data_IF_258354743014
#
_entry.id   IF_258354743014
#
_cell.length_a   1.000
_cell.length_b   1.000
_cell.length_c   1.000
_cell.angle_alpha   90.00
_cell.angle_beta   90.00
_cell.angle_gamma   90.00
#
_symmetry.space_group_name_H-M   'P 1'
#
loop_
_entity.id
_entity.type
_entity.pdbx_description
1 polymer ?
#
# COMPACT_ATOMS: atom_id res chain seq x y z
N UNK A 1 18.30 -2.68 4.62
CA UNK A 1 17.61 -3.15 3.45
C UNK A 1 18.81 -3.14 1.93
N UNK A 2 20.23 -2.55 2.11
CA UNK A 2 20.96 -2.29 1.55
C UNK A 2 21.52 -3.71 0.27
N UNK A 3 21.31 -4.99 1.17
CA UNK A 3 21.58 -5.99 0.08
C UNK A 3 20.21 -6.35 -0.51
N UNK A 4 19.24 -6.10 -0.11
CA UNK A 4 17.97 -6.37 -1.10
C UNK A 4 17.48 -5.61 -1.95
N UNK A 5 18.78 -4.08 -2.01
CA UNK A 5 18.22 -2.96 -3.24
C UNK A 5 19.70 -3.18 -4.02
N UNK A 6 20.59 -3.95 -3.66
CA UNK A 6 21.76 -4.59 -4.63
C UNK A 6 21.45 -5.89 -5.27
N UNK A 7 20.63 -6.93 -4.39
CA UNK A 7 20.21 -7.57 -5.24
C UNK A 7 19.09 -7.82 -6.42
N UNK A 8 18.21 -6.56 -6.57
CA UNK A 8 16.83 -6.03 -7.35
C UNK A 8 17.62 -5.77 -8.03
N UNK A 9 18.97 -4.90 -8.41
CA UNK A 9 19.53 -3.93 -9.10
C UNK A 9 20.09 -5.02 -10.31
N UNK A 10 20.62 -6.24 -9.39
CA UNK A 10 21.22 -7.08 -10.65
C UNK A 10 20.48 -7.98 -11.06
N UNK A 11 19.19 -8.05 -10.28
CA UNK A 11 18.11 -9.06 -10.84
C UNK A 11 17.72 -8.18 -11.87
N UNK A 12 17.28 -6.86 -11.90
CA UNK A 12 17.09 -5.74 -13.63
C UNK A 12 17.79 -5.92 -14.47
N UNK A 13 19.08 -6.21 -14.55
CA UNK A 13 19.98 -6.23 -15.32
C UNK A 13 19.71 -7.77 -15.98
N UNK A 14 19.39 -8.80 -15.42
CA UNK A 14 19.73 -9.96 -15.32
C UNK A 14 18.21 -10.89 -15.14
N UNK A 15 17.32 -10.33 -15.99
CA UNK A 15 15.94 -11.04 -15.10
C UNK A 15 15.47 -12.24 -16.08
N UNK A 16 16.04 -13.47 -15.87
CA UNK A 16 15.85 -14.71 -16.12
C UNK A 16 16.25 -15.65 -15.10
N UNK A 17 15.29 -16.97 -15.25
CA UNK A 17 15.75 -18.16 -14.60
C UNK A 17 17.34 -18.73 -14.72
N UNK A 18 18.05 -18.34 -15.44
CA UNK A 18 19.25 -18.94 -15.32
C UNK A 18 20.10 -18.24 -14.10
N UNK A 19 20.18 -16.58 -14.37
CA UNK A 19 20.75 -16.23 -13.00
C UNK A 19 20.25 -16.15 -12.06
N UNK A 20 19.03 -16.14 -12.00
CA UNK A 20 18.03 -16.19 -10.67
C UNK A 20 18.42 -17.44 -9.67
N UNK A 21 18.79 -18.78 -10.93
CA UNK A 21 18.84 -20.42 -10.03
C UNK A 21 20.46 -19.81 -9.60
N UNK A 22 21.41 -19.30 -10.17
CA UNK A 22 22.83 -19.21 -9.77
C UNK A 22 22.86 -18.30 -8.27
N UNK A 23 21.99 -17.19 -8.40
CA UNK A 23 21.97 -16.32 -7.29
C UNK A 23 20.93 -16.77 -6.35
N UNK A 24 20.36 -17.62 -6.18
CA UNK A 24 19.00 -18.87 -5.29
C UNK A 24 19.48 -18.22 -4.18
N UNK A 25 20.61 -18.22 -3.46
CA UNK A 25 21.27 -17.74 -1.93
C UNK A 25 20.74 -16.50 -1.81
N UNK A 26 21.85 -15.55 -2.44
CA UNK A 26 21.36 -14.45 -2.20
C UNK A 26 19.84 -13.47 -2.37
N UNK A 27 18.96 -14.29 -2.88
CA UNK A 27 17.57 -14.12 -2.87
C UNK A 27 16.97 -14.73 -1.62
N UNK A 28 17.15 -15.76 -1.00
CA UNK A 28 17.20 -16.25 0.09
C UNK A 28 17.26 -15.44 1.32
N UNK A 29 18.27 -14.88 1.38
CA UNK A 29 18.96 -14.50 2.19
C UNK A 29 18.02 -12.81 2.31
N UNK A 30 18.04 -12.37 1.26
CA UNK A 30 17.51 -10.86 1.05
C UNK A 30 15.77 -11.12 1.88
N UNK A 31 15.14 -12.38 0.97
CA UNK A 31 13.77 -12.81 1.54
C UNK A 31 13.36 -12.78 2.96
N UNK A 32 14.87 -13.40 3.37
CA UNK A 32 14.76 -13.45 5.08
C UNK A 32 14.53 -12.67 5.67
N UNK A 33 16.10 -11.49 4.89
CA UNK A 33 16.25 -10.01 5.69
C UNK A 33 14.52 -8.96 5.45
N UNK A 34 13.84 -9.35 4.36
CA UNK A 34 12.95 -8.46 4.15
C UNK A 34 11.48 -9.06 5.21
N UNK A 35 11.21 -10.24 5.13
CA UNK A 35 10.33 -11.04 6.44
C UNK A 35 10.68 -10.86 8.02
N UNK A 36 11.93 -10.69 8.32
CA UNK A 36 12.33 -9.83 9.39
C UNK A 36 12.26 -8.75 9.61
N UNK A 37 12.09 -7.90 8.59
CA UNK A 37 11.37 -6.22 8.69
C UNK A 37 9.92 -6.18 8.86
N UNK A 38 9.21 -6.96 8.03
CA UNK A 38 7.80 -7.11 8.30
C UNK A 38 7.38 -7.74 9.23
N UNK A 39 7.93 -8.70 9.91
CA UNK A 39 7.60 -9.18 11.11
C UNK A 39 8.10 -8.02 12.67
N UNK A 40 8.98 -7.37 12.82
CA UNK A 40 9.25 -5.80 13.43
C UNK A 40 8.24 -4.92 12.91
N UNK A 41 7.82 -4.79 11.94
CA UNK A 41 6.96 -3.96 11.59
C UNK A 41 5.40 -4.28 12.05
N UNK A 42 5.18 -5.53 11.85
CA UNK A 42 3.92 -5.78 12.48
C UNK A 42 4.10 -5.63 13.86
N UNK A 43 4.42 -6.08 14.60
CA UNK A 43 4.71 -5.85 15.93
C UNK A 43 4.27 -4.13 16.25
N UNK A 44 4.90 -3.64 15.78
CA UNK A 44 4.31 -2.03 15.83
C UNK A 44 3.14 -1.89 15.47
N UNK A 45 2.67 -2.30 14.40
CA UNK A 45 1.34 -2.12 13.79
C UNK A 45 -0.04 -2.71 14.78
N UNK A 46 0.54 -3.42 15.82
CA UNK A 46 -0.24 -4.51 16.80
C UNK A 46 -0.25 -3.14 18.25
N UNK A 47 0.58 -1.85 18.19
CA UNK A 47 0.77 -1.19 18.99
C UNK A 47 -0.46 -0.23 18.79
N UNK A 48 -0.77 -0.12 17.28
CA UNK A 48 -1.74 0.61 16.85
C UNK A 48 -2.82 0.14 16.41
N UNK A 49 -2.76 -0.99 16.20
CA UNK A 49 -4.52 -1.78 15.69
C UNK A 49 -4.14 -3.11 16.04
N UNK A 50 -4.50 -3.45 17.31
CA UNK A 50 -4.33 -5.46 17.50
C UNK A 50 -5.11 -5.76 17.16
N UNK A 51 -5.91 -5.66 16.14
CA UNK A 51 -6.16 -6.90 14.65
C UNK A 51 -5.23 -7.46 13.86
N UNK A 52 -4.39 -6.71 13.77
CA UNK A 52 -3.20 -6.91 13.01
C UNK A 52 -2.56 -7.91 13.82
N UNK A 53 -2.44 -8.49 14.80
CA UNK A 53 -1.79 -9.52 15.71
C UNK A 53 -2.03 -10.91 15.21
N UNK A 54 -3.08 -10.76 14.39
CA UNK A 54 -3.63 -12.10 13.19
C UNK A 54 -2.22 -12.72 12.31
N UNK A 55 -2.03 -11.36 11.72
CA UNK A 55 -0.72 -11.34 10.69
C UNK A 55 0.29 -12.06 10.92
N UNK A 56 0.87 -12.51 9.62
CA UNK A 56 2.21 -13.08 9.38
C UNK A 56 2.96 -12.40 8.64
N UNK A 57 4.10 -11.91 8.62
CA UNK A 57 4.80 -11.71 7.35
C UNK A 57 4.53 -12.20 5.69
N UNK A 58 4.39 -13.57 5.77
CA UNK A 58 3.21 -14.39 5.08
C UNK A 58 1.90 -13.57 3.89
N UNK A 59 1.70 -13.32 4.83
CA UNK A 59 0.35 -12.53 4.80
C UNK A 59 0.21 -11.15 3.76
N UNK A 60 0.96 -10.71 4.19
CA UNK A 60 1.62 -9.67 3.83
C UNK A 60 2.67 -9.51 2.58
N UNK A 61 3.48 -10.03 2.62
CA UNK A 61 4.62 -10.10 1.35
C UNK A 61 4.35 -10.80 0.47
N UNK A 62 4.45 -10.20 -0.98
CA UNK A 62 4.34 -10.38 -2.48
C UNK A 62 5.64 -11.91 -2.38
N UNK A 63 5.21 -13.21 -3.40
CA UNK A 63 6.31 -13.49 -4.09
C UNK A 63 6.90 -12.77 -5.27
N UNK A 64 8.03 -13.06 -4.99
CA UNK A 64 8.81 -12.81 -6.21
C UNK A 64 8.63 -13.25 -7.51
N UNK A 65 7.81 -14.05 -7.88
CA UNK A 65 7.44 -14.76 -9.12
C UNK A 65 6.48 -14.06 -9.81
N UNK A 66 6.34 -13.97 -11.06
CA UNK A 66 5.69 -13.29 -12.01
C UNK A 66 4.68 -14.36 -12.54
N UNK A 67 3.15 -14.11 -12.51
CA UNK A 67 2.44 -14.68 -13.58
C UNK A 67 2.38 -13.85 -14.91
N UNK A 68 3.41 -14.75 -16.00
CA UNK A 68 3.65 -14.31 -17.14
C UNK A 68 2.92 -14.56 -18.16
N UNK A 69 1.78 -15.45 -18.03
CA UNK A 69 0.89 -16.53 -19.10
C UNK A 69 0.22 -15.63 -20.11
N UNK A 70 -0.71 -14.19 -19.52
CA UNK A 70 -1.19 -13.41 -20.45
C UNK A 70 -0.69 -11.92 -20.17
N UNK A 71 0.63 -12.07 -20.03
CA UNK A 71 1.83 -10.55 -19.98
C UNK A 71 2.60 -10.46 -21.37
N UNK A 72 2.94 -9.64 -22.02
CA UNK A 72 3.75 -8.48 -23.00
C UNK A 72 5.20 -9.15 -22.46
N UNK A 73 5.27 -8.66 -21.15
CA UNK A 73 6.09 -8.63 -20.46
C UNK A 73 6.53 -9.81 -20.11
N UNK A 74 7.61 -10.66 -20.73
CA UNK A 74 7.82 -11.98 -20.12
C UNK A 74 8.91 -12.58 -19.16
N UNK A 75 9.27 -11.49 -18.36
CA UNK A 75 10.29 -11.60 -17.29
C UNK A 75 9.67 -11.99 -16.09
N UNK A 76 10.57 -13.27 -15.74
CA UNK A 76 9.83 -14.18 -14.75
C UNK A 76 9.66 -13.37 -13.18
N UNK A 77 10.39 -12.57 -12.77
CA UNK A 77 10.46 -11.88 -11.66
C UNK A 77 10.07 -10.67 -11.82
N UNK A 78 9.52 -10.34 -10.63
CA UNK A 78 9.38 -8.90 -10.14
C UNK A 78 10.48 -8.04 -9.70
N UNK A 79 10.93 -7.05 -10.00
CA UNK A 79 11.98 -6.24 -9.52
C UNK A 79 12.07 -5.49 -8.44
N UNK A 80 10.80 -6.20 -7.52
CA UNK A 80 10.74 -5.20 -6.32
C UNK A 80 10.21 -6.28 -4.94
N UNK A 81 10.42 -5.96 -3.75
CA UNK A 81 10.38 -6.40 -2.86
C UNK A 81 8.65 -6.15 -2.51
N UNK A 82 7.83 -6.29 -1.85
CA UNK A 82 7.07 -5.44 -1.46
C UNK A 82 5.99 -6.35 -0.10
N UNK A 83 4.85 -5.03 0.66
CA UNK A 83 4.62 -6.05 2.08
C UNK A 83 3.01 -5.03 2.42
N UNK A 84 1.79 -5.64 2.47
CA UNK A 84 1.11 -5.23 2.59
C UNK A 84 0.16 -5.53 3.80
N UNK A 85 0.62 -5.33 5.08
CA UNK A 85 -0.37 -5.71 6.40
C UNK A 85 -2.06 -4.41 6.18
N UNK A 86 -2.83 -5.41 6.22
CA UNK A 86 -3.83 -4.57 6.23
C UNK A 86 -4.84 -5.94 7.32
N UNK A 87 -5.85 -5.76 8.22
CA UNK A 87 -6.60 -6.44 8.57
C UNK A 87 -7.30 -7.33 8.17
N UNK A 88 -7.51 -8.31 8.97
CA UNK A 88 -8.10 -9.63 8.13
C UNK A 88 -8.05 -10.09 7.01
N UNK A 89 -6.39 -10.35 6.74
CA UNK A 89 -6.01 -11.11 5.35
C UNK A 89 -5.09 -10.57 5.00
N UNK A 90 -4.12 -9.50 5.20
CA UNK A 90 -2.91 -8.59 4.65
C UNK A 90 -3.66 -8.29 3.34
N UNK A 91 -2.18 -8.63 2.54
CA UNK A 91 -1.92 -8.33 0.70
C UNK A 91 -3.46 -9.06 0.73
N UNK A 92 -4.46 -9.67 1.07
CA UNK A 92 -5.70 -10.14 0.27
C UNK A 92 -6.93 -9.39 0.57
N UNK A 93 -6.65 -8.88 1.74
CA UNK A 93 -7.85 -7.84 2.66
C UNK A 93 -8.44 -6.73 1.61
N UNK A 94 -9.65 -6.76 1.74
CA UNK A 94 -10.56 -5.47 0.96
C UNK A 94 -10.75 -4.18 1.80
N UNK A 95 -9.52 -4.51 2.70
CA UNK A 95 -9.47 -2.96 3.97
C UNK A 95 -8.30 -1.73 3.11
N UNK A 96 -8.22 -0.96 3.76
CA UNK A 96 -7.24 -0.04 3.64
C UNK A 96 -6.42 -0.74 4.46
N UNK A 97 -5.29 -0.76 4.25
CA UNK A 97 -3.62 -0.94 5.17
C UNK A 97 -2.35 0.07 4.74
N UNK A 98 -1.46 -0.41 4.60
CA UNK A 98 0.22 0.15 4.76
C UNK A 98 0.78 -0.56 3.65
N UNK A 99 1.75 0.18 2.93
CA UNK A 99 2.43 -0.75 2.04
C UNK A 99 3.46 0.24 1.54
N UNK A 100 4.81 -0.82 1.72
CA UNK A 100 6.08 -0.81 2.04
C UNK A 100 6.55 -1.22 -0.08
N UNK A 101 7.08 -0.52 -0.85
CA UNK A 101 7.77 -0.67 -2.06
C UNK A 101 9.07 -0.78 -1.84
N UNK A 102 9.81 -1.74 -2.03
CA UNK A 102 11.39 -1.35 -2.44
C UNK A 102 11.68 -2.05 -3.64
N UNK A 103 12.04 -1.21 -4.32
CA UNK A 103 12.88 -1.03 -6.24
C UNK A 103 13.89 0.06 -5.89
N UNK A 104 14.92 -0.54 -6.29
CA UNK A 104 16.22 0.30 -6.38
C UNK A 104 15.23 2.20 -7.39
N UNK A 105 15.78 2.75 -6.46
CA UNK A 105 15.59 4.25 -7.40
C UNK A 105 14.18 4.78 -7.16
N UNK A 106 13.20 4.00 -6.81
CA UNK A 106 11.28 3.75 -6.65
C UNK A 106 10.77 3.26 -5.93
N UNK A 107 11.57 3.72 -4.51
CA UNK A 107 11.27 2.40 -3.46
C UNK A 107 9.54 3.93 -2.91
N UNK A 108 8.57 3.30 -2.24
CA UNK A 108 7.54 4.15 -1.28
C UNK A 108 6.76 3.52 -0.69
N UNK A 109 6.39 4.45 0.35
CA UNK A 109 5.57 4.02 1.17
C UNK A 109 4.47 4.61 0.68
N UNK A 110 2.96 3.40 0.81
CA UNK A 110 1.65 3.94 0.34
C UNK A 110 0.38 3.42 1.77
N UNK A 111 -0.65 3.72 1.86
CA UNK A 111 -1.31 3.20 2.14
C UNK A 111 -3.19 3.49 1.98
N UNK A 112 -4.30 3.26 2.36
CA UNK A 112 -5.27 3.31 1.40
C UNK A 112 -6.06 2.07 1.36
N UNK A 113 -7.30 2.56 0.62
CA UNK A 113 -7.83 1.53 -0.78
C UNK A 113 -7.29 1.35 -1.75
N UNK A 114 -6.85 0.17 -2.55
CA UNK A 114 -6.04 0.61 -3.90
C UNK A 114 -7.11 -0.42 -4.36
N UNK A 115 -7.75 -0.10 -5.60
CA UNK A 115 -8.71 -0.36 -6.69
C UNK A 115 -10.27 -0.95 -5.80
N UNK A 116 -10.47 -0.33 -4.97
CA UNK A 116 -11.65 -1.14 -4.40
C UNK A 116 -13.07 -1.23 -5.18
N UNK A 117 -13.70 -2.77 -5.35
CA UNK A 117 -14.74 -2.84 -5.80
C UNK A 117 -15.46 -1.87 -6.33
N UNK A 118 -17.01 -2.08 -7.42
CA UNK A 118 -17.90 -0.78 -7.94
C UNK A 118 -19.02 -0.46 -6.68
N UNK A 119 -18.98 -1.29 -5.43
CA UNK A 119 -20.13 -0.48 -4.61
C UNK A 119 -19.33 -0.45 -3.53
N UNK A 120 -18.26 -0.61 -3.53
CA UNK A 120 -17.53 -0.46 -1.93
C UNK A 120 -16.56 1.21 -2.55
N UNK A 121 -16.69 1.42 -3.86
CA UNK A 121 -16.23 2.96 -4.02
C UNK A 121 -17.16 3.50 -4.25
N UNK A 122 -18.36 3.02 -4.59
CA UNK A 122 -19.65 4.34 -4.54
C UNK A 122 -20.06 4.58 -3.18
N UNK A 123 -20.04 3.39 -1.94
CA UNK A 123 -19.93 3.63 -0.70
C UNK A 123 -19.20 5.02 -0.20
N UNK A 124 -17.74 4.83 -0.42
CA UNK A 124 -16.66 5.53 0.09
C UNK A 124 -17.24 6.28 -0.46
N UNK A 125 -17.25 6.96 -1.96
CA UNK A 125 -17.99 8.25 -2.63
C UNK A 125 -19.15 9.07 -1.67
N UNK A 126 -20.10 8.20 -1.13
CA UNK A 126 -21.02 8.59 0.15
C UNK A 126 -20.57 8.98 0.94
N UNK A 127 -19.66 7.96 1.48
CA UNK A 127 -19.14 8.73 2.97
C UNK A 127 -18.54 10.11 2.83
N UNK A 128 -17.86 10.23 1.75
CA UNK A 128 -16.76 11.59 1.81
C UNK A 128 -17.87 12.88 1.54
N UNK A 129 -18.62 12.63 0.70
CA UNK A 129 -19.46 13.46 0.42
C UNK A 129 -20.60 13.65 1.50
N UNK A 130 -20.64 12.81 2.71
CA UNK A 130 -21.59 13.15 3.93
C UNK A 130 -20.80 13.76 4.88
N UNK A 131 -19.66 13.48 4.79
CA UNK A 131 -18.52 13.90 6.33
C UNK A 131 -17.26 14.40 5.58
N UNK A 132 -17.10 15.43 4.73
CA UNK A 132 -15.92 16.04 4.09
C UNK A 132 -15.89 16.47 5.19
N UNK A 133 -15.90 17.29 6.07
CA UNK A 133 -15.30 18.16 6.93
C UNK A 133 -14.88 17.30 7.62
N UNK A 134 -14.93 15.83 7.98
CA UNK A 134 -14.02 14.87 8.81
C UNK A 134 -12.73 14.70 7.72
N UNK A 135 -12.89 14.73 6.51
CA UNK A 135 -11.93 14.45 5.53
C UNK A 135 -11.04 15.53 5.44
N UNK A 136 -11.18 16.38 5.71
CA UNK A 136 -10.61 17.90 5.87
C UNK A 136 -9.64 17.82 6.76
N UNK A 137 -10.48 17.81 7.97
CA UNK A 137 -9.46 17.31 9.80
C UNK A 137 -8.67 16.76 9.72
N UNK A 138 -8.89 15.46 9.00
CA UNK A 138 -8.14 14.34 8.57
C UNK A 138 -6.21 14.77 7.68
N UNK A 139 -6.84 15.72 6.79
CA UNK A 139 -5.68 15.78 5.99
C UNK A 139 -5.03 17.44 6.45
N UNK A 140 -5.95 18.09 7.53
CA UNK A 140 -5.39 19.11 8.36
C UNK A 140 -4.42 18.61 9.62
N UNK A 141 -4.47 17.61 10.14
CA UNK A 141 -3.72 17.34 11.63
C UNK A 141 -2.57 17.11 10.78
N UNK A 142 -1.37 18.05 11.72
CA UNK A 142 -0.18 18.21 11.47
C UNK A 142 0.82 17.21 11.20
N UNK A 143 0.53 15.54 12.02
CA UNK A 143 1.12 14.49 11.38
C UNK A 143 0.79 14.05 9.81
N UNK A 144 -0.39 14.16 9.96
CA UNK A 144 -0.90 13.47 8.60
C UNK A 144 -0.66 14.60 7.40
N UNK A 145 -0.70 15.64 7.47
CA UNK A 145 -0.28 17.11 6.33
C UNK A 145 1.33 16.97 6.84
N UNK A 146 2.03 16.85 6.96
CA UNK A 146 3.61 16.38 7.11
C UNK A 146 4.07 15.86 6.03
N UNK A 147 3.06 14.31 5.70
CA UNK A 147 3.59 13.50 4.97
C UNK A 147 2.35 13.26 3.59
N UNK A 148 0.90 13.64 3.64
CA UNK A 148 0.06 13.27 3.04
C UNK A 148 -0.95 14.35 2.85
N UNK A 149 -1.11 15.45 1.84
CA UNK A 149 -1.78 16.47 1.74
C UNK A 149 -3.29 15.93 1.01
N UNK A 150 -2.90 15.45 0.79
CA UNK A 150 -4.34 14.54 -0.01
C UNK A 150 -4.09 13.46 -0.64
N UNK A 151 -5.38 12.65 -1.02
CA UNK A 151 -5.40 11.15 -1.90
C UNK A 151 -4.64 11.50 -3.43
N UNK A 152 -4.02 10.29 -3.51
CA UNK A 152 -3.10 10.39 -4.63
C UNK A 152 -4.42 10.87 -5.57
N UNK A 153 -3.43 11.14 -6.81
CA UNK A 153 -3.97 11.21 -8.08
C UNK A 153 -4.64 10.55 -9.21
N UNK A 154 -3.58 9.28 -9.23
CA UNK A 154 -3.20 8.67 -10.40
C UNK A 154 -4.26 7.92 -11.18
N UNK A 155 -5.37 7.61 -10.52
CA UNK A 155 -6.80 6.87 -10.83
C UNK A 155 -7.71 7.77 -10.81
N UNK A 156 -7.99 8.85 -11.62
CA UNK A 156 -9.39 9.23 -11.78
C UNK A 156 -10.14 9.39 -12.72
N UNK A 157 -11.32 9.84 -12.69
CA UNK A 157 -12.47 10.00 -13.61
C UNK A 157 -12.36 11.27 -13.88
N UNK A 158 -12.86 11.23 -15.72
CA UNK A 158 -12.51 12.90 -15.96
C UNK A 158 -14.16 13.64 -15.69
N UNK A 159 -14.78 13.13 -15.10
CA UNK A 159 -16.15 13.75 -14.42
C UNK A 159 -16.67 13.15 -13.42
N UNK A 160 -17.05 13.97 -12.47
CA UNK A 160 -18.04 13.26 -11.35
C UNK A 160 -18.76 12.07 -11.43
N UNK A 161 -18.79 11.22 -11.14
CA UNK A 161 -19.77 10.30 -11.37
C UNK A 161 -21.38 10.61 -11.13
N UNK A 162 -22.11 9.71 -12.01
CA UNK A 162 -24.01 10.12 -12.08
C UNK A 162 -24.22 9.81 -10.37
N UNK A 163 -25.11 10.33 -10.22
CA UNK A 163 -25.58 10.94 -8.71
C UNK A 163 -24.66 11.34 -7.40
N UNK A 164 -23.80 11.59 -7.95
CA UNK A 164 -23.44 12.50 -7.28
C UNK A 164 -23.24 14.48 -7.30
N UNK A 165 -23.05 15.15 -6.99
CA UNK A 165 -22.97 16.51 -6.99
C UNK A 165 -21.78 17.15 -7.91
N UNK A 166 -21.65 17.82 -9.30
CA UNK A 166 -20.90 17.98 -9.73
C UNK A 166 -19.98 19.15 -8.81
N UNK A 167 -20.90 19.68 -8.85
CA UNK A 167 -20.24 21.66 -8.16
C UNK A 167 -19.99 21.23 -6.67
N UNK A 168 -20.02 20.29 -6.45
CA UNK A 168 -19.03 19.67 -4.82
C UNK A 168 -17.82 20.66 -4.87
N UNK A 169 -17.66 21.12 -3.29
CA UNK A 169 -16.43 21.97 -3.42
C UNK A 169 -15.32 21.23 -3.47
N UNK A 170 -14.89 19.32 -3.03
CA UNK A 170 -13.73 18.45 -3.04
C UNK A 170 -14.84 17.52 -4.04
N UNK A 171 -14.93 18.31 -5.25
CA UNK A 171 -15.31 16.87 -6.34
C UNK A 171 -14.61 16.15 -7.22
N UNK A 172 -13.13 16.71 -6.53
CA UNK A 172 -11.84 15.51 -7.25
C UNK A 172 -11.64 14.50 -6.03
N UNK A 173 -12.43 14.75 -5.37
CA UNK A 173 -12.38 13.24 -4.35
C UNK A 173 -13.15 12.41 -4.97
N UNK A 174 -14.48 12.70 -5.28
CA UNK A 174 -15.77 11.99 -5.92
C UNK A 174 -15.03 11.20 -7.06
N UNK A 175 -13.90 11.79 -7.71
CA UNK A 175 -13.39 11.08 -8.90
C UNK A 175 -12.24 10.06 -8.88
N UNK A 176 -12.03 9.62 -7.28
CA UNK A 176 -11.08 9.00 -7.50
C UNK A 176 -11.23 7.49 -7.82
N UNK A 177 -10.50 6.64 -8.47
CA UNK A 177 -11.09 5.37 -8.71
C UNK A 177 -10.29 3.78 -7.12
N UNK A 178 -8.85 4.60 -6.65
CA UNK A 178 -8.91 4.39 -5.32
C UNK A 178 -8.35 5.48 -4.51
N UNK A 179 -8.74 5.35 -3.12
CA UNK A 179 -8.64 5.92 -2.26
C UNK A 179 -6.76 5.79 -1.43
N UNK A 180 -6.18 6.02 -2.34
CA UNK A 180 -4.80 5.85 -1.62
C UNK A 180 -4.13 7.28 -1.10
N UNK A 181 -3.51 7.07 0.19
CA UNK A 181 -1.79 8.09 0.00
C UNK A 181 0.02 7.51 -0.27
N UNK A 182 0.05 8.11 -0.60
CA UNK A 182 1.74 8.05 -0.99
C UNK A 182 2.85 8.96 -0.55
N UNK A 183 3.77 8.17 -0.31
CA UNK A 183 5.08 9.20 -0.60
C UNK A 183 6.86 7.98 -0.99
N UNK A 184 7.32 8.91 -2.01
CA UNK A 184 8.26 8.52 -2.00
C UNK A 184 9.40 8.24 -1.30
N UNK A 185 9.83 7.52 -1.31
CA UNK A 185 11.41 7.00 -0.28
C UNK A 185 13.04 6.85 -1.57
N UNK A 186 13.98 7.46 -0.49
CA UNK A 186 15.08 7.23 -1.54
C UNK A 186 15.42 5.58 -0.87
N UNK A 187 16.74 5.50 -1.80
CA UNK A 187 16.96 4.43 -1.17
C UNK A 187 18.07 4.66 0.06
N UNK A 188 18.34 5.59 0.31
CA UNK A 188 19.36 5.76 1.61
C UNK A 188 18.24 5.88 2.85
N UNK A 189 17.24 6.17 2.43
CA UNK A 189 16.34 6.30 3.34
C UNK A 189 15.88 4.93 4.23
N UNK A 190 15.77 4.15 2.99
CA UNK A 190 15.61 2.69 3.07
C UNK A 190 16.40 1.54 3.59
N UNK A 191 18.04 2.34 3.32
CA UNK A 191 18.84 1.53 3.90
C UNK A 191 19.52 2.22 5.11
N UNK A 192 18.76 3.38 5.53
CA UNK A 192 19.07 4.00 6.99
C UNK A 192 18.80 3.00 8.12
N UNK A 193 19.18 2.76 9.33
CA UNK A 193 19.50 1.92 10.49
C UNK A 193 17.84 2.32 11.04
N UNK A 194 17.46 3.34 11.07
CA UNK A 194 15.99 4.32 11.56
C UNK A 194 14.66 3.83 10.96
N UNK A 195 15.27 2.82 9.45
CA UNK A 195 14.00 2.70 8.26
C UNK A 195 13.24 2.08 9.03
N UNK A 196 12.86 1.36 9.90
CA UNK A 196 11.53 1.10 10.53
C UNK A 196 10.67 1.71 11.35
N UNK A 197 11.61 2.99 11.78
CA UNK A 197 10.79 4.16 12.89
C UNK A 197 10.08 5.10 11.89
N UNK A 198 10.95 5.58 10.69
CA UNK A 198 10.26 6.12 9.81
C UNK A 198 9.31 5.66 8.94
N UNK A 199 9.13 4.22 8.78
CA UNK A 199 7.39 3.48 8.66
C UNK A 199 6.38 3.15 9.13
N UNK A 200 6.85 3.47 10.55
CA UNK A 200 6.21 3.71 12.02
C UNK A 200 5.13 5.12 12.16
N UNK A 201 6.33 6.14 11.90
CA UNK A 201 5.80 7.43 11.69
C UNK A 201 4.76 7.32 10.31
N UNK A 202 5.23 6.87 9.28
CA UNK A 202 4.60 7.05 8.27
C UNK A 202 2.72 6.20 8.30
N UNK A 203 2.82 5.05 9.26
CA UNK A 203 1.69 4.46 9.50
C UNK A 203 0.86 5.29 10.45
N UNK A 204 1.27 5.80 11.44
CA UNK A 204 0.44 6.78 12.57
C UNK A 204 0.08 7.96 11.61
N UNK A 205 0.62 8.53 10.49
CA UNK A 205 0.71 9.67 10.43
C UNK A 205 -0.75 8.97 8.82
N UNK A 206 -0.88 8.10 8.21
CA UNK A 206 -2.03 7.24 7.62
C UNK A 206 -3.19 6.96 8.45
N UNK A 207 -3.08 6.64 9.79
CA UNK A 207 -4.00 5.69 10.63
C UNK A 207 -5.07 6.22 10.53
N UNK A 208 -5.33 7.99 10.60
CA UNK A 208 -6.82 8.95 10.29
C UNK A 208 -7.64 8.15 9.23
N UNK A 209 -6.53 8.11 7.98
CA UNK A 209 -7.27 8.21 6.44
C UNK A 209 -7.82 6.86 6.47
N UNK A 210 -6.72 5.85 6.63
CA UNK A 210 -7.27 4.28 6.83
C UNK A 210 -8.17 4.12 7.89
N UNK A 211 -8.49 4.49 9.02
CA UNK A 211 -9.64 4.43 10.00
C UNK A 211 -11.13 4.83 9.53
N UNK A 212 -10.88 6.40 8.63
CA UNK A 212 -12.29 6.55 8.10
C UNK A 212 -12.66 5.50 6.86
N UNK A 213 -11.72 5.18 5.63
CA UNK A 213 -12.12 4.22 4.95
C UNK A 213 -12.12 2.57 5.13
N UNK A 214 -11.47 2.69 6.31
CA UNK A 214 -12.16 1.38 6.98
C UNK A 214 -13.19 1.35 7.49
N UNK A 215 -13.91 2.16 8.29
CA UNK A 215 -14.81 2.50 8.69
C UNK A 215 -16.26 2.70 8.14
N UNK A 216 -16.07 2.88 6.30
CA UNK A 216 -16.89 2.62 5.45
C UNK A 216 -17.23 1.69 5.06
N UNK A 217 -16.26 0.71 4.84
CA UNK A 217 -16.21 -1.22 4.65
C UNK A 217 -16.62 -1.62 5.60
N UNK A 218 -16.54 -1.23 7.25
CA UNK A 218 -17.26 -1.69 8.12
C UNK A 218 -18.86 -1.61 8.39
N UNK A 219 -19.30 -0.35 7.90
CA UNK A 219 -20.59 0.45 8.14
C UNK A 219 -21.09 -0.13 6.93
N UNK A 220 -21.10 -0.09 5.45
CA UNK A 220 -21.58 -0.67 4.55
C UNK A 220 -21.70 -2.57 4.22
N UNK A 221 -21.20 -3.40 5.39
CA UNK A 221 -21.07 -4.28 5.37
C UNK A 221 -20.31 -5.13 4.06
N UNK A 222 -19.76 -6.46 4.63
CA UNK A 222 -19.10 -6.80 3.45
C UNK A 222 -19.86 -7.65 1.90
N UNK A 223 -18.53 -6.06 1.32
CA UNK A 223 -18.75 -6.39 -0.36
C UNK A 223 -18.84 -8.19 -0.47
N UNK A 224 -19.62 -8.44 -1.74
CA UNK A 224 -19.66 -9.53 -2.43
C UNK A 224 -18.05 -9.52 -3.49
N UNK A 225 -16.99 -10.81 -2.69
CA UNK A 225 -15.77 -11.38 -3.47
C UNK A 225 -15.41 -10.76 -4.60
N UNK A 226 -14.25 -10.23 -5.07
CA UNK A 226 -13.78 -10.40 -6.27
C UNK A 226 -13.29 -11.59 -7.20
N UNK A 227 -14.36 -12.48 -8.16
CA UNK A 227 -13.89 -13.42 -8.61
C UNK A 227 -12.98 -13.18 -9.97
#
# INVERSE_FOLDING_TARGET
MKDILAFLTELSCNNNREWFNEHKDWYVRCQKQFEQFTAQWLERLVEMDPEMKALTPKDCIWRIYRDVRFSHDKRPFKEWFGAFPAVKGGKKSDRGGYYVHLQPGKCMFAGGMWCPNKDLLHALRREILANYDEVEDIFANPLTNKYFQDFDTDQMLKKVPQGFPAEFEHADWLKRKAYTFSIALTDEQVCAPDFLDLVTELCQAGKPINDFLNYTFEEYGEFPDRR
#
